data_IF_437570269071
#
_entry.id   IF_437570269071
#
_cell.length_a   1.000
_cell.length_b   1.000
_cell.length_c   1.000
_cell.angle_alpha   90.00
_cell.angle_beta   90.00
_cell.angle_gamma   90.00
#
_symmetry.space_group_name_H-M   'P 1'
#
loop_
_entity.id
_entity.type
_entity.pdbx_description
1 polymer ?
#
# COMPACT_ATOMS: atom_id res chain seq x y z
N UNK A 1 4.23 -12.40 9.99
CA UNK A 1 2.75 -12.35 10.30
C UNK A 1 2.52 -12.12 9.19
N UNK A 2 0.66 -12.02 9.14
CA UNK A 2 0.25 -11.53 8.23
C UNK A 2 -0.87 -11.20 8.26
N UNK A 3 -1.49 -10.00 7.91
CA UNK A 3 -3.04 -9.34 8.39
C UNK A 3 -3.98 -9.08 7.19
N UNK A 4 -5.29 -9.53 7.58
CA UNK A 4 -6.20 -9.22 6.62
C UNK A 4 -7.63 -8.99 7.50
N UNK A 5 -8.56 -8.04 6.96
CA UNK A 5 -9.89 -8.11 7.28
C UNK A 5 -10.74 -9.16 7.69
N UNK A 6 -10.52 -10.22 6.95
CA UNK A 6 -10.86 -11.68 6.11
C UNK A 6 -9.96 -13.15 6.90
N UNK A 7 -10.52 -13.46 7.48
CA UNK A 7 -10.08 -15.10 8.24
C UNK A 7 -9.50 -15.61 7.00
N UNK A 8 -10.48 -16.06 5.99
CA UNK A 8 -10.47 -16.96 4.86
C UNK A 8 -9.17 -16.31 4.04
N UNK A 9 -8.82 -15.05 3.27
CA UNK A 9 -7.99 -15.09 3.29
C UNK A 9 -6.33 -14.73 3.93
N UNK A 10 -6.72 -14.72 5.00
CA UNK A 10 -5.34 -14.85 6.01
C UNK A 10 -5.03 -16.66 6.03
N UNK A 11 -5.72 -17.23 6.07
CA UNK A 11 -5.45 -18.52 5.97
C UNK A 11 -5.43 -19.24 4.24
N UNK A 12 -5.51 -18.34 3.14
CA UNK A 12 -5.36 -18.46 2.02
C UNK A 12 -4.14 -18.53 1.90
N UNK A 13 -3.42 -17.05 2.40
CA UNK A 13 -2.11 -16.71 2.15
C UNK A 13 -1.17 -17.40 3.22
N UNK A 14 -1.49 -17.76 4.44
CA UNK A 14 -0.81 -18.76 5.00
C UNK A 14 -0.69 -20.05 4.38
N UNK A 15 -1.22 -20.69 3.62
CA UNK A 15 -1.18 -21.82 2.78
C UNK A 15 -0.49 -21.70 1.47
N UNK A 16 -0.39 -20.49 1.40
CA UNK A 16 0.13 -20.04 -0.05
C UNK A 16 1.95 -20.30 0.08
N UNK A 17 1.80 -19.60 1.29
CA UNK A 17 3.56 -19.42 2.01
C UNK A 17 4.23 -20.13 2.21
N UNK A 18 3.73 -21.13 3.11
CA UNK A 18 3.76 -22.19 3.68
C UNK A 18 5.07 -21.88 4.65
N UNK A 19 5.87 -22.65 5.36
CA UNK A 19 6.99 -22.72 5.96
C UNK A 19 6.36 -21.67 7.68
N UNK A 20 6.76 -20.76 8.13
CA UNK A 20 6.50 -20.34 9.52
C UNK A 20 5.74 -19.16 9.11
N UNK A 21 5.02 -18.86 8.11
CA UNK A 21 3.62 -18.57 7.86
C UNK A 21 2.84 -17.71 8.85
N UNK A 22 2.09 -16.86 9.61
CA UNK A 22 1.51 -16.93 10.82
C UNK A 22 0.39 -16.00 9.91
N UNK A 23 -0.75 -15.48 10.71
CA UNK A 23 -1.64 -14.24 10.55
C UNK A 23 -2.93 -14.89 11.34
N UNK A 24 -3.52 -12.92 11.23
CA UNK A 24 -4.51 -12.55 12.16
C UNK A 24 -5.69 -12.24 11.65
N UNK A 25 -7.09 -12.47 11.32
CA UNK A 25 -7.80 -11.63 11.60
C UNK A 25 -8.04 -10.37 11.65
N UNK A 26 -7.77 -9.66 11.40
CA UNK A 26 -7.89 -7.73 12.12
C UNK A 26 -8.39 -6.55 11.15
N UNK A 27 -9.27 -5.80 10.81
CA UNK A 27 -10.25 -4.92 10.33
C UNK A 27 -8.97 -3.62 10.92
N UNK A 28 -8.60 -3.59 9.64
CA UNK A 28 -7.49 -1.93 10.50
C UNK A 28 -8.05 -0.69 10.42
N UNK A 29 -9.05 -0.51 9.83
CA UNK A 29 -10.23 0.41 10.14
C UNK A 29 -10.96 0.60 11.26
N UNK A 30 -10.36 -0.88 12.48
CA UNK A 30 -11.55 -0.49 13.87
C UNK A 30 -9.68 -0.10 14.49
N UNK A 31 -9.69 1.21 15.33
CA UNK A 31 -8.71 1.86 16.06
C UNK A 31 -7.96 0.45 16.98
N UNK A 32 -9.24 0.44 18.28
CA UNK A 32 -8.82 -0.74 19.08
C UNK A 32 -8.66 -1.92 18.56
N UNK A 33 -8.89 -2.60 17.65
CA UNK A 33 -8.19 -3.86 17.13
C UNK A 33 -7.08 -3.79 16.87
N UNK A 34 -6.88 -2.75 15.83
CA UNK A 34 -4.95 -2.51 15.52
C UNK A 34 -4.06 -2.53 16.84
N UNK A 35 -4.75 -1.57 17.47
CA UNK A 35 -3.94 -1.51 19.39
C UNK A 35 -4.04 -2.92 19.71
N UNK A 36 -5.01 -3.61 20.13
CA UNK A 36 -4.95 -4.96 20.67
C UNK A 36 -3.90 -5.65 20.04
N UNK A 37 -4.16 -5.55 18.29
CA UNK A 37 -2.96 -6.52 17.57
C UNK A 37 -1.29 -6.18 18.08
N UNK A 38 -1.32 -5.46 17.71
CA UNK A 38 0.09 -4.64 18.05
C UNK A 38 0.61 -5.17 19.65
N UNK A 39 -0.02 -5.00 20.27
CA UNK A 39 -0.14 -5.15 22.01
C UNK A 39 0.35 -6.72 21.66
N UNK A 40 0.06 -7.76 21.28
CA UNK A 40 -0.47 -9.28 21.08
C UNK A 40 0.60 -9.99 20.64
N UNK A 41 0.99 -8.74 19.39
CA UNK A 41 2.35 -9.12 18.51
C UNK A 41 3.58 -9.22 18.96
N UNK A 42 3.81 -8.43 19.91
CA UNK A 42 5.15 -8.12 20.49
C UNK A 42 6.25 -7.63 20.01
N UNK A 43 7.40 -7.62 19.83
CA UNK A 43 8.53 -6.92 18.68
C UNK A 43 8.56 -7.79 17.98
N UNK A 44 8.91 -6.77 16.75
CA UNK A 44 9.13 -7.36 15.63
C UNK A 44 9.87 -6.28 14.64
N UNK A 45 10.81 -6.36 13.18
CA UNK A 45 11.28 -5.69 12.36
C UNK A 45 10.63 -4.94 11.59
N UNK A 46 10.16 -5.54 11.11
CA UNK A 46 9.21 -4.42 9.83
C UNK A 46 7.92 -4.33 9.66
N UNK A 47 7.45 -3.10 9.02
CA UNK A 47 5.79 -2.95 9.44
C UNK A 47 6.17 -2.84 7.40
N UNK A 48 5.05 -3.59 6.74
CA UNK A 48 4.51 -3.07 5.50
C UNK A 48 3.10 -3.13 5.59
N UNK A 49 2.59 -2.01 5.18
CA UNK A 49 1.28 -1.71 4.75
C UNK A 49 1.26 -1.77 3.65
N UNK A 50 -0.18 -2.55 2.82
CA UNK A 50 -0.85 -2.50 1.68
C UNK A 50 -1.74 -2.77 1.63
N UNK A 51 -2.84 -2.64 2.67
CA UNK A 51 -3.94 -2.72 2.95
C UNK A 51 -4.69 -1.55 2.11
N UNK A 52 -5.56 -1.95 1.17
CA UNK A 52 -6.44 -1.05 0.25
C UNK A 52 -7.79 -1.96 -0.22
N UNK A 53 -8.51 -1.13 -0.85
CA UNK A 53 -9.74 -1.52 -1.64
C UNK A 53 -9.81 -1.35 -3.11
N UNK A 54 -10.64 -1.75 -3.88
CA UNK A 54 -10.81 -1.15 -5.30
C UNK A 54 -10.77 0.63 -5.64
N UNK A 55 -9.87 1.04 -6.69
CA UNK A 55 -10.00 1.92 -6.49
C UNK A 55 -11.58 2.54 -7.76
N UNK A 56 -11.82 4.03 -6.40
CA UNK A 56 -12.60 4.70 -7.06
C UNK A 56 -12.47 5.80 -7.98
N UNK A 57 -12.81 5.68 -9.57
CA UNK A 57 -12.11 6.36 -10.09
C UNK A 57 -13.24 7.33 -10.87
N UNK A 58 -13.58 8.85 -10.18
CA UNK A 58 -14.57 9.31 -11.11
C UNK A 58 -14.73 10.86 -10.81
N UNK A 59 -15.26 11.71 -12.24
CA UNK A 59 -14.90 13.13 -12.16
C UNK A 59 -15.22 13.91 -11.14
N UNK A 60 -14.50 14.85 -10.82
CA UNK A 60 -15.07 15.82 -9.51
C UNK A 60 -16.83 15.54 -9.48
N UNK A 61 -17.44 15.83 -10.09
CA UNK A 61 -18.87 16.32 -10.92
C UNK A 61 -19.87 14.57 -10.00
N UNK A 62 -19.30 13.47 -9.96
CA UNK A 62 -19.52 11.93 -9.66
C UNK A 62 -19.13 11.83 -8.49
N UNK A 63 -18.21 12.02 -8.16
CA UNK A 63 -17.30 12.07 -6.76
C UNK A 63 -18.40 11.67 -5.46
N UNK A 64 -18.56 10.51 -5.04
CA UNK A 64 -19.21 10.49 -3.91
C UNK A 64 -18.78 10.49 -2.49
N UNK A 65 -19.22 11.95 -1.94
CA UNK A 65 -17.78 12.01 -0.91
C UNK A 65 -17.90 11.27 0.47
N UNK A 66 -19.11 10.13 0.62
CA UNK A 66 -19.23 9.35 1.48
C UNK A 66 -17.96 8.43 1.06
N UNK A 67 -17.96 7.71 -0.19
CA UNK A 67 -16.95 6.59 -0.07
C UNK A 67 -15.52 7.37 -0.35
N UNK A 68 -15.72 8.64 -0.72
CA UNK A 68 -14.19 9.45 -0.99
C UNK A 68 -13.45 9.34 0.70
N UNK A 69 -14.49 9.62 1.58
CA UNK A 69 -14.09 9.30 3.30
C UNK A 69 -13.72 8.05 3.27
N UNK A 70 -14.50 6.75 2.55
CA UNK A 70 -14.09 5.88 3.31
C UNK A 70 -12.74 5.33 2.48
N UNK A 71 -12.31 5.70 1.50
CA UNK A 71 -11.18 5.74 0.93
C UNK A 71 -10.10 6.33 1.85
N UNK A 72 -10.07 7.56 2.45
CA UNK A 72 -9.32 8.04 3.33
C UNK A 72 -9.35 7.50 4.46
N UNK A 73 -10.73 6.71 4.80
CA UNK A 73 -10.19 6.05 6.20
C UNK A 73 -9.24 4.94 6.20
N UNK A 74 -9.39 4.24 5.28
CA UNK A 74 -8.41 2.91 5.32
C UNK A 74 -7.34 2.99 4.48
N UNK A 75 -6.75 4.24 3.78
CA UNK A 75 -6.14 4.43 3.25
C UNK A 75 -5.09 5.35 4.05
N UNK A 76 -5.69 5.94 4.49
CA UNK A 76 -4.90 6.84 5.68
C UNK A 76 -4.85 6.92 6.96
N UNK A 77 -6.09 6.91 7.64
CA UNK A 77 -6.25 6.29 9.16
C UNK A 77 -5.92 5.55 9.45
N UNK A 78 -6.00 4.53 8.45
CA UNK A 78 -5.01 3.02 9.45
C UNK A 78 -4.27 2.55 9.40
N UNK A 79 -3.66 3.28 8.25
CA UNK A 79 -1.74 3.40 8.62
C UNK A 79 -1.49 4.24 9.59
N UNK A 80 -2.26 5.25 9.57
CA UNK A 80 -1.48 6.22 10.79
C UNK A 80 -2.31 5.27 12.23
N UNK A 81 -2.95 4.37 12.37
CA UNK A 81 -3.13 3.63 13.21
C UNK A 81 -2.30 3.11 13.51
N UNK A 82 -2.07 2.13 12.27
CA UNK A 82 -1.05 1.17 12.01
C UNK A 82 0.17 1.46 12.54
N UNK A 83 0.39 2.40 12.27
CA UNK A 83 1.96 2.88 12.78
C UNK A 83 2.04 3.48 13.99
N UNK A 84 1.08 4.21 14.60
CA UNK A 84 1.13 5.10 15.99
C UNK A 84 1.46 3.80 16.65
N UNK A 85 0.58 2.68 16.85
CA UNK A 85 0.53 1.23 17.52
C UNK A 85 1.43 0.02 17.21
N UNK A 86 2.26 0.45 16.17
CA UNK A 86 3.08 -0.97 16.10
C UNK A 86 4.78 -0.23 15.83
N UNK A 87 4.75 1.01 16.12
CA UNK A 87 6.17 1.62 16.13
C UNK A 87 6.80 1.05 17.32
N UNK A 88 6.09 0.90 18.52
CA UNK A 88 7.24 1.29 19.69
C UNK A 88 7.43 -0.37 19.80
N UNK A 89 7.03 -1.01 18.95
CA UNK A 89 7.54 -2.96 18.95
C UNK A 89 8.23 -2.93 17.96
N UNK A 90 8.71 -2.25 17.08
CA UNK A 90 9.67 -2.34 15.82
C UNK A 90 11.72 -2.28 16.98
N UNK A 91 12.23 -3.42 15.91
CA UNK A 91 13.26 -3.27 17.00
C UNK A 91 14.47 -2.07 16.47
N UNK A 92 15.35 -1.57 16.92
CA UNK A 92 16.57 -0.66 16.55
C UNK A 92 16.83 -1.51 15.19
N UNK A 93 16.77 -0.59 13.83
CA UNK A 93 17.31 -0.96 12.91
C UNK A 93 16.02 -1.58 11.88
N UNK A 94 14.89 -1.60 12.36
CA UNK A 94 13.80 -1.99 11.65
C UNK A 94 13.14 -0.53 10.89
N UNK A 95 12.18 -1.06 10.10
CA UNK A 95 11.92 -0.35 8.89
C UNK A 95 9.89 -0.23 9.04
N UNK A 96 9.15 1.09 8.44
CA UNK A 96 8.39 0.84 8.01
C UNK A 96 8.25 1.09 6.65
N UNK A 97 7.16 0.35 5.46
CA UNK A 97 7.40 0.68 4.42
C UNK A 97 5.88 0.51 4.12
N UNK A 98 5.56 2.03 3.85
CA UNK A 98 3.87 2.38 3.11
C UNK A 98 3.95 1.86 1.78
N UNK A 99 2.64 1.83 1.31
CA UNK A 99 2.18 1.62 -0.30
C UNK A 99 1.48 3.21 -0.61
N UNK A 100 1.93 4.07 -1.28
CA UNK A 100 0.95 4.65 -2.21
C UNK A 100 0.72 4.39 -3.46
N UNK A 101 1.19 5.33 -4.31
CA UNK A 101 0.71 5.31 -6.36
C UNK A 101 1.02 6.40 -7.24
N UNK A 102 1.49 5.63 -8.15
CA UNK A 102 1.65 6.83 -8.94
C UNK A 102 0.60 8.41 -9.35
N UNK A 103 -0.57 8.10 -8.91
CA UNK A 103 -1.46 8.85 -8.94
C UNK A 103 -1.68 10.19 -8.25
N UNK A 104 -0.48 10.25 -7.18
CA UNK A 104 0.14 11.46 -6.78
C UNK A 104 1.31 12.15 -7.64
N UNK A 105 1.58 11.46 -8.51
CA UNK A 105 3.08 12.28 -9.32
C UNK A 105 2.50 12.62 -10.52
N UNK A 106 1.89 11.99 -11.05
CA UNK A 106 0.49 11.97 -12.35
C UNK A 106 -0.67 11.64 -12.21
N UNK A 107 -1.30 12.54 -11.54
CA UNK A 107 -2.54 12.35 -12.07
C UNK A 107 -3.51 12.52 -13.37
N UNK A 108 -4.49 11.83 -13.05
CA UNK A 108 -5.77 11.67 -14.29
C UNK A 108 -6.93 12.13 -13.89
N UNK A 109 -7.54 12.66 -15.07
CA UNK A 109 -9.03 13.29 -15.36
C UNK A 109 -10.10 12.22 -14.36
N UNK A 110 -10.78 12.24 -13.09
CA UNK A 110 -11.16 11.25 -12.83
C UNK A 110 -10.41 10.71 -11.59
N UNK A 111 -9.53 10.93 -10.96
CA UNK A 111 -8.33 10.70 -10.25
C UNK A 111 -8.37 11.36 -9.24
N UNK A 112 -9.11 12.41 -8.90
CA UNK A 112 -8.84 13.27 -7.49
C UNK A 112 -8.71 12.41 -6.51
N UNK A 113 -9.64 11.63 -5.88
CA UNK A 113 -9.83 11.32 -4.52
C UNK A 113 -8.48 10.03 -4.55
N UNK A 114 -7.63 9.30 -5.99
CA UNK A 114 -6.37 8.73 -5.80
C UNK A 114 -5.56 9.72 -5.35
N UNK A 115 -5.63 10.07 -6.12
CA UNK A 115 -4.35 11.31 -6.24
C UNK A 115 -4.13 12.17 -4.97
N UNK A 116 -5.40 12.29 -4.23
CA UNK A 116 -5.12 13.27 -2.92
C UNK A 116 -4.63 12.00 -2.10
N UNK A 117 -5.02 10.74 -1.71
CA UNK A 117 -4.53 10.04 -1.23
C UNK A 117 -3.33 9.60 -0.89
N UNK A 118 -2.67 9.55 -2.67
CA UNK A 118 -0.96 9.43 -2.52
C UNK A 118 -0.63 10.23 -2.34
N UNK A 119 -0.67 11.30 -2.59
CA UNK A 119 -0.11 12.88 -2.02
C UNK A 119 -0.24 12.61 -0.40
N UNK A 120 -1.04 12.65 0.36
CA UNK A 120 -1.23 12.00 1.72
C UNK A 120 -0.07 11.20 1.76
N UNK A 121 -0.38 9.85 1.58
CA UNK A 121 0.74 9.20 2.43
C UNK A 121 2.09 9.35 1.74
N UNK A 122 2.88 10.10 0.73
CA UNK A 122 3.60 10.73 0.52
C UNK A 122 4.31 11.65 1.63
N UNK A 123 3.27 12.55 1.86
CA UNK A 123 3.56 13.81 3.02
C UNK A 123 3.90 12.85 4.30
N UNK A 124 2.89 11.81 4.00
CA UNK A 124 3.30 11.21 6.08
C UNK A 124 4.11 10.46 6.32
N UNK A 125 4.47 9.79 4.99
CA UNK A 125 6.13 9.05 4.77
C UNK A 125 7.36 9.74 5.24
N UNK A 126 7.31 11.33 5.00
CA UNK A 126 8.56 12.02 5.15
C UNK A 126 8.24 12.83 6.95
N UNK A 127 7.28 13.07 7.44
CA UNK A 127 6.79 13.31 8.76
C UNK A 127 6.94 11.75 9.51
N UNK A 128 6.66 10.65 9.14
CA UNK A 128 6.83 9.50 10.36
C UNK A 128 8.50 9.41 9.82
N UNK A 129 9.22 9.52 8.97
CA UNK A 129 10.45 9.67 8.71
C UNK A 129 11.44 10.20 9.83
N UNK A 130 11.38 11.20 10.08
CA UNK A 130 11.91 12.76 10.88
C UNK A 130 11.33 12.08 12.77
N UNK A 131 9.84 11.88 12.65
CA UNK A 131 8.97 11.56 14.00
C UNK A 131 9.78 10.33 14.82
N UNK A 132 10.04 9.37 14.15
CA UNK A 132 10.15 7.41 14.58
C UNK A 132 11.72 7.70 14.45
N UNK A 133 12.48 8.57 14.27
CA UNK A 133 13.89 8.21 13.76
C UNK A 133 14.74 8.02 15.04
N UNK A 134 15.39 6.89 15.03
CA UNK A 134 16.07 5.82 14.25
C UNK A 134 15.88 4.71 12.87
N UNK A 135 14.15 4.60 13.63
CA UNK A 135 13.26 3.63 12.63
C UNK A 135 13.39 4.60 11.24
N UNK A 136 13.36 3.69 9.71
CA UNK A 136 13.37 4.10 8.54
C UNK A 136 11.81 3.95 8.41
N UNK A 137 11.18 4.99 7.35
CA UNK A 137 9.96 5.07 7.06
C UNK A 137 10.13 5.50 5.84
N UNK A 138 9.70 4.32 4.39
CA UNK A 138 9.48 4.76 3.21
C UNK A 138 8.54 4.32 2.95
N UNK A 139 8.10 4.50 1.01
CA UNK A 139 6.86 4.23 0.44
C UNK A 139 7.26 3.69 -0.20
N UNK A 140 6.61 2.72 -1.54
CA UNK A 140 6.30 2.21 -2.63
C UNK A 140 5.62 2.98 -3.23
N UNK A 141 5.94 3.69 -4.59
CA UNK A 141 4.78 4.06 -5.62
C UNK A 141 4.56 3.17 -7.13
N UNK A 142 3.26 2.17 -6.59
CA UNK A 142 3.57 1.79 -7.70
C UNK A 142 2.68 2.02 -9.21
N UNK A 143 2.75 2.05 -10.62
CA UNK A 143 2.30 1.81 -11.57
C UNK A 143 0.63 0.84 -11.47
N UNK A 144 0.57 0.73 -12.59
CA UNK A 144 -0.33 -0.20 -12.81
C UNK A 144 -0.10 -1.54 -12.39
N UNK A 145 -0.54 -2.84 -12.17
CA UNK A 145 -0.07 -3.91 -11.09
C UNK A 145 -1.27 -4.91 -11.22
N UNK A 146 -1.09 -6.06 -12.06
CA UNK A 146 -1.81 -7.23 -11.71
C UNK A 146 -2.23 -7.33 -10.43
N UNK A 147 -3.43 -7.22 -10.06
CA UNK A 147 -3.91 -7.36 -8.46
C UNK A 147 -4.70 -7.72 -8.76
N UNK A 148 -5.68 -7.41 -7.16
CA UNK A 148 -7.14 -7.45 -6.87
C UNK A 148 -7.68 -6.08 -6.72
N UNK A 149 -6.96 -5.08 -7.12
CA UNK A 149 -7.01 -3.75 -7.06
C UNK A 149 -8.21 -3.71 -8.24
N UNK A 150 -8.27 -4.01 -9.61
CA UNK A 150 -9.24 -3.93 -10.68
C UNK A 150 -9.99 -4.95 -10.38
N UNK A 151 -10.58 -5.89 -9.33
CA UNK A 151 -11.17 -6.99 -9.33
C UNK A 151 -12.58 -6.09 -10.24
N UNK A 152 -13.03 -4.76 -9.59
CA UNK A 152 -14.51 -4.38 -10.17
C UNK A 152 -14.48 -4.58 -11.48
N UNK A 153 -13.57 -4.50 -12.54
CA UNK A 153 -13.88 -4.30 -13.73
C UNK A 153 -14.16 -6.20 -14.22
N UNK A 154 -15.16 -6.30 -15.73
CA UNK A 154 -15.04 -7.61 -15.86
C UNK A 154 -13.78 -8.00 -16.38
N UNK A 155 -13.46 -9.30 -16.13
CA UNK A 155 -12.31 -10.06 -16.72
C UNK A 155 -11.32 -9.85 -18.44
N UNK A 156 -12.76 -9.82 -19.23
CA UNK A 156 -12.38 -9.30 -20.20
C UNK A 156 -11.87 -7.52 -20.59
N UNK A 157 -12.57 -7.06 -20.03
CA UNK A 157 -12.24 -5.52 -19.96
C UNK A 157 -11.14 -5.32 -19.52
N UNK A 158 -10.57 -5.88 -18.25
CA UNK A 158 -9.26 -5.80 -17.35
C UNK A 158 -8.28 -6.30 -18.28
N UNK A 159 -8.18 -7.54 -19.05
CA UNK A 159 -7.37 -7.85 -19.70
C UNK A 159 -6.99 -6.80 -20.90
N UNK A 160 -8.29 -6.38 -21.57
CA UNK A 160 -7.53 -5.01 -22.23
C UNK A 160 -7.04 -3.80 -21.39
N UNK A 161 -7.20 -3.46 -20.74
CA UNK A 161 -6.85 -2.33 -19.75
C UNK A 161 -5.46 -2.67 -19.48
N UNK A 162 -4.79 -3.82 -19.24
CA UNK A 162 -3.54 -4.11 -19.11
C UNK A 162 -2.80 -3.76 -20.52
N UNK A 163 -2.94 -4.93 -21.19
CA UNK A 163 -2.48 -4.47 -22.33
C UNK A 163 -2.54 -3.26 -23.13
N UNK A 164 -3.62 -2.29 -23.25
CA UNK A 164 -3.51 -1.14 -23.66
C UNK A 164 -2.50 -0.27 -22.86
N UNK A 165 -2.51 -0.23 -21.08
CA UNK A 165 -1.20 0.20 -20.99
C UNK A 165 -0.46 0.20 -20.97
N UNK A 166 0.09 -1.49 -21.06
CA UNK A 166 1.79 -2.21 -21.63
C UNK A 166 1.78 -1.46 -22.58
N UNK A 167 1.44 -1.45 -23.43
CA UNK A 167 1.63 -0.97 -24.88
C UNK A 167 2.37 0.43 -24.63
N UNK A 168 1.64 1.80 -23.97
CA UNK A 168 2.19 2.52 -23.78
C UNK A 168 3.41 2.75 -22.87
N UNK A 169 3.88 1.61 -22.03
CA UNK A 169 4.71 1.83 -21.10
C UNK A 169 6.05 1.91 -21.65
N UNK A 170 7.20 2.31 -21.32
CA UNK A 170 8.61 2.06 -21.76
C UNK A 170 9.06 0.62 -21.94
N UNK A 171 8.62 0.09 -20.65
CA UNK A 171 8.80 -1.37 -20.28
C UNK A 171 7.85 -2.44 -20.69
N UNK A 172 6.68 -1.33 -21.90
CA UNK A 172 6.09 -2.45 -22.70
C UNK A 172 5.09 -3.48 -21.87
N UNK A 173 4.68 -3.38 -20.57
CA UNK A 173 4.26 -4.45 -20.03
C UNK A 173 3.56 -3.49 -18.75
N UNK A 174 2.74 -3.94 -17.83
CA UNK A 174 1.73 -3.62 -16.72
C UNK A 174 2.84 -4.98 -15.77
N UNK A 175 3.30 -4.06 -14.60
CA UNK A 175 3.62 -4.74 -13.42
C UNK A 175 3.10 -6.22 -13.15
N UNK A 176 3.96 -6.68 -12.44
CA UNK A 176 3.09 -8.04 -11.62
C UNK A 176 3.83 -7.84 -10.04
N UNK A 177 2.56 -8.80 -9.57
CA UNK A 177 2.80 -8.04 -8.03
C UNK A 177 4.60 -8.52 -7.19
N UNK A 178 5.29 -9.32 -7.59
CA UNK A 178 6.45 -9.73 -7.84
C UNK A 178 7.40 -8.50 -8.04
N UNK A 179 7.05 -7.66 -8.93
CA UNK A 179 7.93 -6.72 -9.53
C UNK A 179 8.13 -5.61 -8.03
N UNK A 180 6.97 -5.80 -7.49
CA UNK A 180 6.60 -4.28 -6.29
C UNK A 180 7.08 -4.98 -5.07
N UNK A 181 6.97 -6.30 -4.52
CA UNK A 181 7.34 -7.39 -3.67
C UNK A 181 9.54 -6.77 -3.65
N UNK A 182 9.63 -6.81 -4.78
CA UNK A 182 11.20 -6.75 -4.70
C UNK A 182 11.18 -4.95 -3.98
N UNK A 183 10.47 -3.61 -4.48
CA UNK A 183 11.46 -2.89 -3.86
C UNK A 183 10.43 -3.03 -2.15
N UNK A 184 9.62 -3.34 -1.95
CA UNK A 184 9.74 -3.71 -0.51
C UNK A 184 10.47 -4.20 0.46
N UNK A 185 11.24 -5.18 -0.47
CA UNK A 185 12.26 -6.00 0.10
C UNK A 185 13.28 -5.51 0.16
N UNK A 186 13.67 -4.66 -0.66
CA UNK A 186 14.47 -3.64 -0.87
C UNK A 186 14.55 -2.70 0.29
N UNK A 187 13.87 -2.21 0.75
CA UNK A 187 13.31 -0.82 1.46
C UNK A 187 13.30 -1.27 2.90
N UNK A 188 12.84 -2.67 3.18
CA UNK A 188 12.79 -3.04 4.56
C UNK A 188 14.47 -3.61 4.44
N UNK A 189 15.35 -3.96 3.76
CA UNK A 189 16.97 -4.65 3.93
C UNK A 189 17.69 -3.30 4.26
N UNK A 190 18.23 -2.67 2.85
CA UNK A 190 19.04 -1.35 2.67
C UNK A 190 18.29 -0.31 4.31
N UNK A 191 19.68 0.04 4.60
CA UNK A 191 19.86 0.39 5.64
C UNK A 191 20.12 2.06 6.07
N UNK A 192 20.20 2.85 5.02
CA UNK A 192 20.25 4.22 4.62
C UNK A 192 19.27 5.11 3.98
N UNK A 193 18.16 4.51 3.32
CA UNK A 193 17.09 5.43 3.06
C UNK A 193 15.85 5.46 4.24
N UNK A 194 15.40 6.77 4.12
CA UNK A 194 14.32 7.02 4.92
C UNK A 194 13.57 8.06 4.11
N UNK A 195 12.45 8.15 4.35
CA UNK A 195 11.72 9.68 3.45
C UNK A 195 11.60 9.81 2.25
N UNK A 196 11.88 8.57 1.84
CA UNK A 196 11.69 8.34 0.50
C UNK A 196 10.40 7.48 -0.08
N UNK A 197 9.88 8.04 -1.49
CA UNK A 197 8.80 7.08 -2.51
C UNK A 197 9.69 6.46 -3.24
N UNK A 198 9.95 5.55 -3.48
CA UNK A 198 10.55 4.50 -4.77
C UNK A 198 9.36 4.25 -5.86
N UNK A 199 9.43 5.13 -6.69
CA UNK A 199 8.27 4.65 -8.24
C UNK A 199 8.94 3.37 -8.76
N UNK A 200 7.66 2.66 -8.79
CA UNK A 200 8.17 0.95 -9.70
C UNK A 200 6.55 1.30 -10.62
N UNK A 201 6.83 1.66 -11.74
CA UNK A 201 5.63 1.76 -12.50
C UNK A 201 6.23 1.71 -13.82
N UNK A 202 7.16 1.48 -14.31
CA UNK A 202 7.15 0.58 -15.87
C UNK A 202 7.88 1.74 -16.64
N UNK A 203 7.88 2.85 -15.78
CA UNK A 203 7.93 4.22 -16.95
C UNK A 203 6.91 4.69 -17.06
N UNK A 204 5.75 4.69 -16.02
CA UNK A 204 4.44 5.64 -16.72
C UNK A 204 4.38 6.99 -16.08
N UNK A 205 5.13 7.67 -14.87
CA UNK A 205 5.74 8.87 -14.75
C UNK A 205 6.32 9.76 -15.99
N UNK A 206 6.92 9.14 -16.67
CA UNK A 206 7.46 9.67 -17.97
C UNK A 206 6.82 9.86 -19.13
N UNK A 207 5.81 9.20 -19.45
CA UNK A 207 4.85 9.29 -20.73
C UNK A 207 3.68 9.48 -20.97
#
# INVERSE_FOLDING_TARGET
>A
MIVSSKAERVQEAIRSIGGDARGQAVDVSDEKAVGSFFTNLGVFDHLVFTAGDSLQLHELAETDLKQARRAFELRYWSVLAAVKYGSPHIRSGGSIVLTTGIAGQRPQKGWVIPASVCGTIEGLTRALAIELAPIRVNAVSPGVVRTNLWQNMDSAERERFYQDIGKSLPVRRVGEAHDIAQAFLFLMKEGFSTGQTVVVDGGTVLV
#
